data_IF_056533178150
#
_entry.id   IF_056533178150
#
_cell.length_a   1.000
_cell.length_b   1.000
_cell.length_c   1.000
_cell.angle_alpha   90.00
_cell.angle_beta   90.00
_cell.angle_gamma   90.00
#
_symmetry.space_group_name_H-M   'P 1'
#
loop_
_entity.id
_entity.type
_entity.pdbx_description
1 polymer ?
#
# COMPACT_ATOMS: atom_id res chain seq x y z
N UNK A 1 2.86 3.85 -9.07
CA UNK A 1 2.56 3.67 -7.55
C UNK A 1 2.06 5.56 -6.96
N UNK A 2 1.16 5.07 -6.77
CA UNK A 2 0.30 6.32 -6.20
C UNK A 2 -0.88 6.37 -4.63
N UNK A 3 -0.19 7.47 -4.30
CA UNK A 3 -1.18 7.69 -2.88
C UNK A 3 -2.63 8.62 -2.90
N UNK A 4 -3.30 7.36 -2.88
CA UNK A 4 -4.53 8.64 -2.88
C UNK A 4 -4.89 9.23 -1.78
N UNK A 5 -4.65 9.18 -0.42
CA UNK A 5 -4.99 9.58 0.45
C UNK A 5 -4.15 10.97 0.88
N UNK A 6 -3.34 11.15 0.10
CA UNK A 6 -1.59 11.75 0.34
C UNK A 6 -2.18 13.10 -1.13
N UNK A 7 -3.27 13.06 -1.70
CA UNK A 7 -3.42 13.78 -2.93
C UNK A 7 -3.52 15.93 -2.01
N UNK A 8 -3.79 15.79 -0.67
CA UNK A 8 -3.76 16.88 -0.30
C UNK A 8 -3.08 17.46 0.55
N UNK A 9 -1.75 16.83 0.59
CA UNK A 9 -0.57 16.74 1.03
C UNK A 9 0.64 16.99 0.16
N UNK A 10 0.45 16.93 -1.15
CA UNK A 10 1.26 16.93 -2.60
C UNK A 10 2.42 18.27 -2.28
N UNK A 11 3.64 18.13 -2.25
CA UNK A 11 4.83 19.42 -2.29
C UNK A 11 4.55 19.77 -0.71
N UNK A 12 4.15 19.01 0.41
CA UNK A 12 4.49 19.46 1.79
C UNK A 12 5.98 18.90 1.67
N UNK A 13 6.47 19.38 2.89
CA UNK A 13 8.17 20.11 3.11
C UNK A 13 8.40 18.83 4.07
N UNK A 14 9.36 17.92 3.48
CA UNK A 14 9.70 17.08 4.74
C UNK A 14 11.01 16.90 4.80
N UNK A 15 12.39 17.10 5.96
CA UNK A 15 13.36 16.58 6.05
C UNK A 15 14.19 15.18 5.37
N UNK A 16 13.28 14.01 5.82
CA UNK A 16 13.57 12.56 5.11
C UNK A 16 11.98 11.57 5.65
N UNK A 17 12.18 10.80 4.97
CA UNK A 17 10.74 10.44 4.86
C UNK A 17 10.09 9.91 5.88
N UNK A 18 11.21 8.82 7.16
CA UNK A 18 10.17 8.66 8.08
C UNK A 18 9.36 10.33 9.28
N UNK A 19 9.93 11.42 9.13
CA UNK A 19 10.02 12.91 9.21
C UNK A 19 8.32 13.21 8.59
N UNK A 20 8.38 13.13 7.34
CA UNK A 20 7.27 13.44 5.99
C UNK A 20 5.81 12.49 6.33
N UNK A 21 6.09 11.31 6.94
CA UNK A 21 5.50 10.59 6.97
C UNK A 21 4.79 11.06 8.55
N UNK A 22 5.45 11.06 9.25
CA UNK A 22 4.78 11.42 10.56
C UNK A 22 3.61 12.83 10.59
N UNK A 23 4.81 13.81 9.94
CA UNK A 23 4.55 15.28 9.97
C UNK A 23 3.14 15.36 9.14
N UNK A 24 3.10 14.76 7.96
CA UNK A 24 1.74 14.91 7.12
C UNK A 24 1.22 13.61 6.90
N UNK A 25 1.70 12.69 6.48
CA UNK A 25 0.74 11.72 5.83
C UNK A 25 -0.06 10.92 6.90
N UNK A 26 0.55 10.55 7.88
CA UNK A 26 -0.15 9.48 9.06
C UNK A 26 -1.53 10.37 9.32
N UNK A 27 -1.46 12.04 9.71
CA UNK A 27 -2.05 12.76 9.99
C UNK A 27 -3.22 13.26 8.55
N UNK A 28 -3.05 13.19 7.70
CA UNK A 28 -4.14 13.14 6.44
C UNK A 28 -4.64 11.77 6.23
N UNK A 29 -3.92 10.96 6.37
CA UNK A 29 -4.69 9.39 5.66
C UNK A 29 -5.63 8.87 7.34
N UNK A 30 -5.19 9.53 8.39
CA UNK A 30 -6.40 9.68 9.53
C UNK A 30 -7.73 10.04 9.44
N UNK A 31 -7.78 11.25 8.44
CA UNK A 31 -9.09 11.55 7.97
C UNK A 31 -10.01 10.52 6.95
N UNK A 32 -9.35 9.98 6.40
CA UNK A 32 -10.22 8.71 6.09
C UNK A 32 -10.97 7.48 6.86
N UNK A 33 -11.08 7.53 7.83
CA UNK A 33 -12.04 7.77 9.20
C UNK A 33 -13.44 7.90 8.61
N UNK A 34 -13.35 8.88 8.51
CA UNK A 34 -15.01 9.83 7.26
C UNK A 34 -14.89 9.13 6.31
N UNK A 35 -15.94 8.21 5.90
CA UNK A 35 -16.33 7.75 4.58
C UNK A 35 -16.64 8.54 3.68
N UNK A 36 -17.34 10.34 4.10
CA UNK A 36 -17.45 10.99 3.06
C UNK A 36 -16.10 11.90 2.85
N UNK A 37 -15.54 11.87 3.65
CA UNK A 37 -14.03 12.32 3.03
C UNK A 37 -13.46 11.65 2.32
N UNK A 38 -13.09 10.12 2.15
CA UNK A 38 -12.81 8.92 1.32
C UNK A 38 -13.57 9.39 0.08
N UNK A 39 -14.51 9.31 -0.01
CA UNK A 39 -15.68 9.64 -1.33
C UNK A 39 -15.03 10.93 -2.26
N UNK A 40 -15.28 11.81 -1.45
CA UNK A 40 -14.48 13.35 -2.01
C UNK A 40 -13.35 13.17 -2.49
N UNK A 41 -12.41 12.58 -2.33
CA UNK A 41 -11.00 12.89 -2.14
C UNK A 41 -11.07 11.28 -3.71
N UNK A 42 -11.59 10.14 -3.22
CA UNK A 42 -11.84 8.89 -4.65
C UNK A 42 -11.83 9.87 -5.69
N UNK A 43 -13.00 10.55 -5.95
CA UNK A 43 -13.59 11.62 -6.90
C UNK A 43 -12.60 12.70 -7.70
N UNK A 44 -12.37 13.04 -7.07
CA UNK A 44 -11.33 14.40 -7.19
C UNK A 44 -10.13 13.43 -7.92
N UNK A 45 -9.66 12.68 -7.08
CA UNK A 45 -8.04 12.26 -7.13
C UNK A 45 -8.11 11.60 -8.96
N UNK A 46 -9.57 10.67 -9.14
CA UNK A 46 -9.32 10.31 -10.26
C UNK A 46 -9.86 11.18 -11.59
N UNK A 47 -10.76 12.43 -10.84
CA UNK A 47 -10.34 13.69 -12.14
C UNK A 47 -9.26 14.03 -12.25
N UNK A 48 -8.35 13.69 -11.20
CA UNK A 48 -7.40 14.86 -11.59
C UNK A 48 -6.27 14.00 -12.34
N UNK A 49 -6.28 12.41 -12.28
CA UNK A 49 -5.43 11.26 -12.88
C UNK A 49 -6.40 11.68 -14.47
N UNK A 50 -7.05 11.60 -14.88
CA UNK A 50 -7.80 11.87 -16.24
C UNK A 50 -6.79 13.51 -16.72
N UNK A 51 -7.40 14.19 -15.94
CA UNK A 51 -7.42 15.88 -16.17
C UNK A 51 -5.65 15.97 -16.83
N UNK A 52 -4.68 14.52 -16.15
CA UNK A 52 -3.24 14.62 -17.06
C UNK A 52 -3.11 13.74 -17.23
N UNK A 53 -4.37 12.86 -18.33
CA UNK A 53 -4.03 11.89 -18.97
C UNK A 53 -3.80 10.45 -18.77
N UNK A 54 -3.35 10.56 -17.16
CA UNK A 54 -3.66 9.13 -16.83
C UNK A 54 -4.90 7.89 -16.18
N UNK A 55 -4.64 7.06 -17.16
CA UNK A 55 -5.82 6.36 -17.50
C UNK A 55 -5.93 4.57 -16.38
N UNK A 56 -4.63 4.52 -15.97
CA UNK A 56 -4.53 3.22 -15.15
C UNK A 56 -3.57 4.19 -14.07
N UNK A 57 -3.81 3.56 -12.72
CA UNK A 57 -3.26 3.86 -11.52
C UNK A 57 -2.64 2.46 -11.11
N UNK A 58 -1.72 1.95 -10.26
CA UNK A 58 -1.63 1.17 -9.47
C UNK A 58 -1.96 2.46 -7.79
N UNK A 59 -2.28 1.98 -7.38
CA UNK A 59 -3.05 2.89 -5.85
C UNK A 59 -3.06 2.15 -4.60
N UNK A 60 -2.50 3.27 -3.61
CA UNK A 60 -2.50 2.94 -2.47
C UNK A 60 -3.42 3.62 -1.64
N UNK A 61 -4.86 3.00 -1.34
CA UNK A 61 -5.60 3.61 -0.17
C UNK A 61 -5.19 3.90 0.86
N UNK A 62 -5.91 4.37 1.78
CA UNK A 62 -5.56 4.77 3.49
C UNK A 62 -5.67 2.81 4.16
N UNK A 63 -5.31 2.91 5.16
CA UNK A 63 -5.55 1.63 6.10
C UNK A 63 -7.44 1.52 6.47
N UNK A 64 -8.23 1.81 6.04
CA UNK A 64 -9.59 2.33 6.37
C UNK A 64 -10.38 1.33 5.20
N UNK A 65 -10.88 0.40 4.88
CA UNK A 65 -12.03 -0.24 4.04
C UNK A 65 -12.43 0.43 3.34
N UNK A 66 -12.93 1.54 4.31
CA UNK A 66 -13.98 2.64 3.08
C UNK A 66 -13.18 3.24 2.18
N UNK A 67 -11.56 3.93 2.33
CA UNK A 67 -11.08 4.50 1.49
C UNK A 67 -10.85 3.75 0.14
N UNK A 68 -11.10 2.23 0.16
CA UNK A 68 -10.63 1.74 -0.87
C UNK A 68 -11.99 1.25 -1.60
N UNK A 69 -12.91 0.99 -0.72
CA UNK A 69 -14.29 1.20 -1.77
C UNK A 69 -14.91 2.10 -2.32
N UNK A 70 -14.45 2.82 -1.51
CA UNK A 70 -14.37 4.35 -2.35
C UNK A 70 -13.84 5.03 -4.16
N UNK A 71 -12.36 4.73 -3.81
CA UNK A 71 -11.41 4.57 -4.92
C UNK A 71 -12.18 3.49 -6.03
N UNK A 72 -12.46 2.29 -5.33
CA UNK A 72 -13.37 1.17 -6.27
C UNK A 72 -14.29 1.81 -6.92
N UNK A 73 -15.37 1.84 -6.62
CA UNK A 73 -17.06 2.45 -6.25
C UNK A 73 -16.37 3.53 -7.71
N UNK A 74 -15.72 4.48 -6.99
CA UNK A 74 -15.39 5.44 -8.10
C UNK A 74 -14.75 5.52 -9.26
N UNK A 75 -13.61 4.14 -9.56
CA UNK A 75 -13.18 3.65 -10.76
C UNK A 75 -13.65 3.24 -11.73
N UNK A 76 -14.95 2.15 -11.36
CA UNK A 76 -15.54 1.77 -11.58
C UNK A 76 -17.09 2.04 -12.38
N UNK A 77 -17.30 3.47 -11.81
CA UNK A 77 -18.49 4.23 -12.79
C UNK A 77 -17.87 4.64 -13.72
N UNK A 78 -16.68 5.24 -13.52
CA UNK A 78 -15.80 5.75 -14.61
C UNK A 78 -15.32 4.43 -16.07
N UNK A 79 -15.18 3.29 -15.40
CA UNK A 79 -15.16 2.52 -16.40
C UNK A 79 -13.72 2.12 -16.76
N UNK A 80 -12.58 2.71 -15.38
CA UNK A 80 -11.04 2.56 -15.70
C UNK A 80 -10.63 1.59 -15.15
N UNK A 81 -9.85 1.01 -15.66
CA UNK A 81 -8.79 -0.32 -15.27
C UNK A 81 -7.63 0.52 -14.06
N UNK A 82 -7.78 0.36 -12.99
CA UNK A 82 -7.00 0.48 -11.99
C UNK A 82 -6.77 -0.69 -11.03
N UNK A 83 -5.39 -0.71 -10.33
CA UNK A 83 -5.00 -1.84 -9.19
C UNK A 83 -5.28 -0.85 -8.20
N UNK A 84 -5.67 -1.11 -6.95
CA UNK A 84 -5.69 -1.06 -6.18
C UNK A 84 -6.08 -1.73 -4.86
N UNK A 85 -5.84 -1.20 -3.41
CA UNK A 85 -5.89 -1.98 -1.87
C UNK A 85 -5.54 -0.81 -1.22
N UNK A 86 -6.68 -1.92 -0.02
CA UNK A 86 -6.27 -1.00 1.65
C UNK A 86 -4.97 -1.52 2.08
N UNK A 87 -4.52 -0.54 2.72
CA UNK A 87 -2.94 -0.29 3.25
C UNK A 87 -3.49 -0.98 4.16
N UNK A 88 -1.97 -2.25 4.62
CA UNK A 88 -2.16 -2.89 6.46
C UNK A 88 -1.02 -2.18 6.65
N UNK A 89 -1.17 -2.12 8.03
CA UNK A 89 0.05 -1.52 8.86
C UNK A 89 -0.68 -1.24 10.70
N UNK A 90 0.27 -2.46 11.31
CA UNK A 90 -0.53 -2.70 12.76
C UNK A 90 0.12 -2.13 13.51
N UNK A 91 1.86 -1.60 13.56
CA UNK A 91 2.65 -1.04 14.16
C UNK A 91 3.30 0.64 13.83
N UNK A 92 4.22 0.98 14.42
CA UNK A 92 5.15 2.24 13.63
C UNK A 92 4.29 3.50 13.25
N UNK A 93 3.23 3.55 13.51
CA UNK A 93 2.23 4.83 13.16
C UNK A 93 1.21 4.91 14.24
N UNK A 94 0.86 6.35 14.36
CA UNK A 94 -0.14 6.73 15.30
C UNK A 94 -1.74 5.67 15.23
N UNK A 95 -2.33 5.12 16.41
CA UNK A 95 -3.32 4.70 16.45
C UNK A 95 -4.58 4.65 15.14
N UNK A 96 -4.60 6.09 14.83
CA UNK A 96 -5.58 6.38 14.21
C UNK A 96 -5.66 5.88 12.60
N UNK A 97 -4.58 5.37 12.16
CA UNK A 97 -4.40 4.60 11.18
C UNK A 97 -3.20 3.31 11.05
N UNK A 98 -3.78 2.68 12.21
CA UNK A 98 -3.66 1.20 12.71
C UNK A 98 -4.27 0.51 12.52
N UNK A 99 -4.24 -0.60 11.37
CA UNK A 99 -5.16 -1.91 12.13
C UNK A 99 -4.28 -3.02 12.49
N UNK A 100 -4.88 -4.31 12.81
CA UNK A 100 -4.37 -5.69 12.99
C UNK A 100 -4.44 -6.30 12.09
N UNK A 101 -2.92 -7.64 12.61
CA UNK A 101 -3.12 -8.67 11.54
C UNK A 101 -4.30 -9.40 11.42
N UNK A 102 -5.41 -9.85 12.10
CA UNK A 102 -6.37 -10.05 11.74
C UNK A 102 -7.51 -9.02 10.91
N UNK A 103 -7.69 -7.84 11.41
CA UNK A 103 -8.85 -7.01 10.66
C UNK A 103 -7.75 -6.75 9.73
N UNK A 104 -6.61 -6.64 9.37
CA UNK A 104 -5.59 -6.33 8.03
C UNK A 104 -6.36 -7.71 6.64
N UNK A 105 -6.49 -8.93 7.16
CA UNK A 105 -6.74 -9.80 6.91
C UNK A 105 -8.18 -9.47 6.76
N UNK A 106 -8.82 -9.74 7.25
CA UNK A 106 -10.40 -9.92 6.85
C UNK A 106 -11.16 -8.59 6.32
N UNK A 107 -10.47 -7.79 6.20
CA UNK A 107 -10.77 -6.40 5.26
C UNK A 107 -10.25 -6.46 3.87
N UNK A 108 -9.25 -7.08 3.65
CA UNK A 108 -8.68 -7.52 2.53
C UNK A 108 -9.52 -8.08 1.82
N UNK A 109 -9.71 -9.41 2.41
CA UNK A 109 -10.33 -10.85 2.03
C UNK A 109 -11.77 -10.25 1.59
N UNK A 110 -12.67 -9.17 2.50
CA UNK A 110 -13.88 -8.71 1.79
C UNK A 110 -13.76 -7.72 0.01
N UNK A 111 -13.02 -6.67 0.51
CA UNK A 111 -12.05 -6.29 -0.34
C UNK A 111 -12.42 -6.74 -1.95
N UNK A 112 -11.35 -7.90 -2.13
CA UNK A 112 -10.91 -8.80 -3.24
C UNK A 112 -12.31 -9.55 -3.59
N UNK A 113 -13.17 -10.01 -2.72
CA UNK A 113 -14.06 -10.56 -2.57
C UNK A 113 -15.43 -9.75 -3.54
N UNK A 114 -15.39 -8.44 -3.54
CA UNK A 114 -16.34 -7.17 -4.03
C UNK A 114 -16.16 -6.70 -5.04
N UNK A 115 -14.62 -6.58 -5.40
CA UNK A 115 -13.76 -5.28 -6.19
C UNK A 115 -13.39 -7.17 -7.16
N UNK A 116 -12.24 -6.94 -6.69
CA UNK A 116 -11.54 -7.99 -7.74
C UNK A 116 -12.20 -8.60 -8.81
N UNK A 117 -11.69 -8.00 -10.21
CA UNK A 117 -12.15 -8.48 -11.85
C UNK A 117 -14.06 -8.26 -11.52
N UNK A 118 -14.40 -6.99 -10.86
CA UNK A 118 -15.55 -6.49 -11.05
C UNK A 118 -14.94 -5.38 -12.11
N UNK A 119 -15.69 -5.49 -13.50
CA UNK A 119 -15.55 -4.66 -14.51
C UNK A 119 -14.07 -5.02 -14.72
N UNK A 120 -12.98 -4.05 -14.58
CA UNK A 120 -11.72 -3.76 -15.06
C UNK A 120 -11.20 -3.26 -13.45
N UNK A 121 -11.45 -3.43 -12.46
CA UNK A 121 -10.57 -3.53 -10.77
C UNK A 121 -10.00 -4.78 -10.42
N UNK A 122 -8.92 -3.92 -10.58
CA UNK A 122 -7.62 -5.63 -9.88
C UNK A 122 -7.47 -5.05 -8.43
N UNK A 123 -6.98 -5.89 -7.80
CA UNK A 123 -7.22 -5.75 -6.18
C UNK A 123 -5.77 -5.87 -6.18
N UNK A 124 -5.26 -5.17 -5.17
CA UNK A 124 -3.33 -5.36 -4.73
C UNK A 124 -2.83 -5.48 -3.32
N UNK A 125 -2.65 -6.64 -2.80
CA UNK A 125 -2.59 -6.88 -1.50
C UNK A 125 -1.18 -5.93 -0.63
N UNK A 126 -1.30 -5.04 -0.04
CA UNK A 126 -1.08 -3.90 0.37
C UNK A 126 -0.87 -3.71 1.33
N UNK A 127 0.39 -4.54 1.86
CA UNK A 127 1.47 -3.83 2.92
C UNK A 127 2.38 -2.78 2.53
N UNK A 128 2.06 -1.75 3.94
CA UNK A 128 2.33 -0.68 3.64
C UNK A 128 4.12 -0.42 2.76
N UNK A 129 4.41 -0.69 4.18
CA UNK A 129 5.72 -1.25 4.01
C UNK A 129 6.65 -1.95 5.16
N UNK A 130 7.62 -2.71 5.33
CA UNK A 130 7.97 -3.84 6.64
C UNK A 130 8.13 -3.44 7.56
N UNK A 131 8.49 -1.85 8.25
CA UNK A 131 8.10 -0.97 9.50
C UNK A 131 6.98 -0.98 9.93
N UNK A 132 5.84 -1.04 9.35
CA UNK A 132 4.57 -0.51 10.00
C UNK A 132 3.81 -2.05 9.78
N UNK A 133 4.62 -2.94 9.66
CA UNK A 133 3.97 -4.41 9.76
C UNK A 133 4.36 -5.26 10.64
N UNK A 134 3.79 -5.88 11.36
CA UNK A 134 4.28 -6.52 12.41
C UNK A 134 4.88 -8.29 11.23
N UNK A 135 5.54 -9.42 11.95
CA UNK A 135 5.86 -10.62 11.56
C UNK A 135 4.29 -10.72 11.11
N UNK A 136 3.11 -11.12 12.75
CA UNK A 136 2.01 -11.39 12.14
C UNK A 136 1.47 -11.27 10.78
N UNK A 137 1.07 -9.71 10.97
CA UNK A 137 0.60 -8.73 9.77
C UNK A 137 1.18 -9.07 8.34
N UNK A 138 2.67 -9.52 8.40
CA UNK A 138 3.07 -9.94 7.16
C UNK A 138 2.36 -11.55 6.81
N UNK A 139 2.66 -12.48 7.54
CA UNK A 139 2.34 -13.72 7.72
C UNK A 139 0.46 -13.31 6.74
N UNK A 140 -0.17 -12.50 7.37
CA UNK A 140 -1.69 -12.28 6.70
C UNK A 140 -1.34 -11.81 5.24
N UNK A 141 -0.71 -10.98 5.11
CA UNK A 141 -0.33 -10.44 3.46
C UNK A 141 0.55 -11.97 2.98
N UNK A 142 1.01 -12.58 3.43
CA UNK A 142 1.52 -14.05 2.65
C UNK A 142 0.38 -15.15 2.47
N UNK A 143 -0.30 -14.87 3.44
CA UNK A 143 -1.96 -15.88 3.48
C UNK A 143 -3.04 -15.19 2.34
N UNK A 144 -2.81 -14.11 2.05
CA UNK A 144 -3.80 -13.56 1.11
C UNK A 144 -3.26 -13.42 0.11
N UNK A 145 -1.78 -13.74 -0.72
CA UNK A 145 -1.35 -13.90 -1.52
C UNK A 145 -1.19 -15.28 -2.27
N UNK A 146 -0.99 -16.06 -1.55
CA UNK A 146 -1.02 -17.71 -1.45
C UNK A 146 -2.53 -18.01 -2.19
N UNK A 147 -3.52 -17.96 -1.42
CA UNK A 147 -4.83 -17.71 -1.50
C UNK A 147 -5.61 -17.49 -2.83
N UNK A 148 -5.01 -16.16 -3.36
CA UNK A 148 -5.53 -15.57 -4.62
C UNK A 148 -4.14 -15.29 -5.10
N UNK A 149 -3.29 -16.14 -5.93
CA UNK A 149 -2.20 -16.17 -6.72
C UNK A 149 -2.23 -15.32 -7.94
N UNK A 150 -3.61 -15.01 -8.74
CA UNK A 150 -3.39 -14.54 -9.50
C UNK A 150 -3.70 -12.11 -8.55
N UNK A 151 -3.75 -12.22 -7.96
CA UNK A 151 -3.91 -10.66 -7.03
C UNK A 151 -2.40 -10.11 -7.79
N UNK A 152 -2.57 -8.54 -7.68
CA UNK A 152 -1.21 -8.01 -7.24
C UNK A 152 -0.74 -7.63 -5.87
N UNK A 153 0.46 -7.62 -5.97
CA UNK A 153 0.80 -7.13 -4.43
C UNK A 153 2.12 -5.74 -4.68
N UNK A 154 1.71 -4.92 -4.02
CA UNK A 154 2.11 -3.61 -3.89
C UNK A 154 2.51 -3.49 -2.57
N UNK A 155 4.36 -2.84 -2.35
CA UNK A 155 4.61 -2.35 -1.31
C UNK A 155 5.58 -1.06 -1.40
N UNK A 156 6.56 -0.53 -0.65
CA UNK A 156 7.45 -0.04 -0.46
C UNK A 156 9.23 -0.65 -0.72
N UNK A 157 9.94 -0.43 -1.47
CA UNK A 157 11.53 -1.34 -1.04
C UNK A 157 12.72 -0.45 -1.41
N UNK A 158 13.59 -0.85 -0.29
CA UNK A 158 14.70 0.27 -0.32
C UNK A 158 14.55 2.00 -0.92
N UNK A 159 13.77 2.60 0.23
CA UNK A 159 13.80 4.50 -0.51
C UNK A 159 14.41 5.16 0.00
N UNK A 160 15.25 4.97 1.04
CA UNK A 160 16.12 5.26 2.35
C UNK A 160 16.92 4.53 2.39
N UNK A 161 18.05 4.73 3.25
CA UNK A 161 18.71 4.04 4.25
C UNK A 161 18.60 4.09 5.33
N UNK A 162 17.63 5.59 5.86
CA UNK A 162 17.74 5.17 7.47
C UNK A 162 16.14 4.18 7.68
N UNK A 163 15.46 4.25 6.54
CA UNK A 163 14.04 3.59 6.42
C UNK A 163 15.18 1.64 5.91
N UNK A 164 16.05 1.24 5.26
CA UNK A 164 16.79 -0.15 5.47
C UNK A 164 17.34 -0.12 6.48
N UNK A 165 17.79 0.62 7.50
CA UNK A 165 18.51 0.30 8.61
C UNK A 165 17.35 -0.01 9.56
N UNK A 166 16.45 1.04 9.64
CA UNK A 166 15.31 0.50 10.37
C UNK A 166 14.55 -1.04 10.37
N UNK A 167 14.75 -1.15 9.36
CA UNK A 167 13.62 -2.33 8.74
C UNK A 167 15.00 -3.56 9.11
N UNK A 168 15.98 -3.40 8.94
CA UNK A 168 16.86 -4.77 9.40
C UNK A 168 16.98 -4.58 10.89
N UNK A 169 16.97 -3.53 12.20
CA UNK A 169 16.48 -3.35 13.22
C UNK A 169 15.43 -4.65 13.46
N UNK A 170 14.48 -4.23 12.59
CA UNK A 170 12.65 -5.00 13.05
C UNK A 170 13.40 -6.53 12.68
N UNK A 171 13.59 -6.69 11.39
CA UNK A 171 13.85 -8.01 11.23
C UNK A 171 15.06 -8.70 10.83
N UNK A 172 15.76 -8.83 11.84
CA UNK A 172 17.44 -9.25 12.30
C UNK A 172 17.54 -10.49 11.57
N UNK A 173 16.97 -11.26 11.02
CA UNK A 173 17.41 -12.46 10.41
C UNK A 173 17.03 -12.31 8.92
N UNK A 174 16.89 -11.31 8.60
CA UNK A 174 16.56 -11.13 7.09
C UNK A 174 18.05 -10.54 6.64
N UNK A 175 18.19 -11.01 4.87
CA UNK A 175 19.84 -10.99 4.87
C UNK A 175 19.86 -9.40 4.07
N UNK A 176 18.69 -8.46 3.58
CA UNK A 176 18.66 -7.42 3.36
C UNK A 176 16.97 -7.00 3.34
N UNK A 177 16.33 -6.21 2.65
CA UNK A 177 14.89 -5.56 3.07
C UNK A 177 14.39 -6.19 2.12
N UNK A 178 14.26 -6.64 1.15
CA UNK A 178 13.88 -7.72 -0.15
C UNK A 178 14.03 -8.91 0.39
N UNK A 179 14.71 -9.46 1.27
CA UNK A 179 14.61 -10.60 1.96
C UNK A 179 13.40 -11.16 3.01
N UNK A 180 13.57 -9.73 3.61
CA UNK A 180 11.96 -9.94 4.42
C UNK A 180 10.75 -10.06 3.33
N UNK A 181 10.48 -9.44 2.29
CA UNK A 181 9.40 -10.03 1.63
C UNK A 181 9.40 -11.29 1.21
N UNK A 182 10.38 -11.64 0.20
CA UNK A 182 10.69 -12.86 -0.14
C UNK A 182 10.35 -14.23 0.75
N UNK A 183 11.11 -13.74 2.01
CA UNK A 183 10.13 -14.86 2.96
C UNK A 183 9.12 -15.66 3.10
N UNK A 184 7.87 -14.38 3.52
CA UNK A 184 7.04 -14.10 3.23
C UNK A 184 6.10 -14.51 2.29
N UNK A 185 6.65 -14.65 1.27
CA UNK A 185 6.27 -15.24 -0.06
C UNK A 185 5.47 -14.28 -1.21
N UNK A 186 5.93 -12.70 -0.69
CA UNK A 186 5.01 -11.46 -1.17
C UNK A 186 6.22 -11.28 -2.19
N UNK A 187 7.06 -12.04 -2.75
CA UNK A 187 7.85 -11.83 -3.78
C UNK A 187 7.38 -11.92 -5.30
N UNK A 188 6.77 -12.10 -6.54
CA UNK A 188 6.03 -12.63 -7.19
C UNK A 188 6.26 -11.75 -8.42
N UNK A 189 5.79 -12.85 -9.82
CA UNK A 189 5.50 -11.84 -10.92
C UNK A 189 4.30 -10.50 -11.09
N UNK A 190 3.51 -10.53 -10.08
CA UNK A 190 2.69 -9.79 -10.18
C UNK A 190 2.78 -8.28 -8.55
N UNK A 191 3.92 -8.59 -8.26
CA UNK A 191 4.39 -7.95 -7.09
C UNK A 191 5.30 -6.35 -7.55
N UNK A 192 4.69 -5.51 -7.26
CA UNK A 192 5.31 -4.28 -7.46
C UNK A 192 5.80 -3.46 -6.35
N UNK A 193 7.17 -3.38 -6.02
CA UNK A 193 7.84 -2.35 -5.69
C UNK A 193 8.07 -1.21 -5.90
N UNK A 194 7.69 -0.09 -4.80
CA UNK A 194 7.66 1.35 -5.16
C UNK A 194 9.06 1.74 -4.54
N UNK A 195 10.29 2.46 -5.23
CA UNK A 195 11.15 3.34 -5.08
C UNK A 195 12.19 2.24 -5.96
N UNK A 196 12.68 1.50 -5.05
CA UNK A 196 13.90 0.74 -5.01
C UNK A 196 15.17 1.35 -5.80
N UNK A 197 15.37 2.41 -5.09
CA UNK A 197 16.58 3.49 -5.17
C UNK A 197 18.04 2.78 -4.32
N UNK A 198 18.06 2.46 -3.46
CA UNK A 198 18.99 2.03 -2.36
C UNK A 198 19.23 0.00 -2.70
N UNK A 199 18.77 -0.57 -3.74
CA UNK A 199 19.00 -1.74 -3.51
C UNK A 199 20.88 -2.22 -3.81
N UNK A 200 20.74 -3.71 -2.53
CA UNK A 200 22.21 -4.30 -3.23
C UNK A 200 21.96 -5.03 -4.43
N UNK A 201 23.13 -5.47 -5.11
CA UNK A 201 23.50 -6.12 -6.34
C UNK A 201 22.23 -7.84 -5.94
N UNK A 202 22.87 -8.36 -4.80
CA UNK A 202 21.32 -9.26 -4.51
C UNK A 202 20.11 -9.13 -4.64
N UNK A 203 19.53 -7.90 -3.75
CA UNK A 203 18.43 -7.64 -4.09
C UNK A 203 17.73 -7.50 -5.29
N UNK A 204 18.63 -6.50 -6.17
CA UNK A 204 18.20 -6.45 -7.94
C UNK A 204 18.18 -7.46 -8.58
N UNK A 205 18.92 -8.61 -8.06
CA UNK A 205 18.74 -9.66 -8.93
C UNK A 205 17.54 -10.86 -8.41
N UNK A 206 17.17 -10.61 -7.10
CA UNK A 206 15.94 -11.29 -6.64
C UNK A 206 14.57 -10.94 -7.12
N UNK A 207 14.92 -8.81 -7.86
CA UNK A 207 13.46 -8.70 -8.67
C UNK A 207 13.59 -9.05 -10.06
N UNK A 208 14.81 -9.06 -10.87
CA UNK A 208 14.48 -9.55 -12.15
C UNK A 208 14.02 -11.21 -12.96
#
# INVERSE_FOLDING_TARGET
HVHVPQMQIIASYGAELLDWLNKYTFPEESKFQNAQHGRRIARLFLDEMLRHGTTTVAAYCSVHKSSAEAFFAESHERNMLNIAGKVMMDRNAPDGVLDTPQTGYDDSKALIAEWHGKGRQLYAITPRFAITSTPEQMEMAGALYREHPDLHMQTHLSENHAEIAFTQELYPWSRDYTDVYEHYGLLGKKSLFGHCIHLSEREADALS
#
